data_IF_441901580172
#
_entry.id   IF_441901580172
#
_cell.length_a   1.000
_cell.length_b   1.000
_cell.length_c   1.000
_cell.angle_alpha   90.00
_cell.angle_beta   90.00
_cell.angle_gamma   90.00
#
_symmetry.space_group_name_H-M   'P 1'
#
loop_
_entity.id
_entity.type
_entity.pdbx_description
1 polymer ?
#
# COMPACT_ATOMS: atom_id res chain seq x y z
N UNK A 1 -3.05 -5.34 -13.34
CA UNK A 1 -1.84 -5.05 -12.86
C UNK A 1 -1.92 -3.57 -12.98
N UNK A 2 -1.89 -2.47 -12.07
CA UNK A 2 -1.98 -0.76 -11.89
C UNK A 2 -0.52 -0.08 -12.88
N UNK A 3 0.71 -1.19 -13.39
CA UNK A 3 1.56 -0.58 -13.48
C UNK A 3 2.40 0.23 -12.87
N UNK A 4 1.96 0.20 -11.67
CA UNK A 4 3.05 1.07 -10.86
C UNK A 4 4.50 1.21 -10.14
N UNK A 5 5.62 2.42 -10.18
CA UNK A 5 6.32 1.67 -8.88
C UNK A 5 6.09 1.85 -7.96
N UNK A 6 6.47 0.67 -7.32
CA UNK A 6 6.65 0.77 -5.73
C UNK A 6 8.08 -0.17 -4.81
N UNK A 7 8.26 0.18 -3.98
CA UNK A 7 9.10 -0.45 -2.99
C UNK A 7 8.14 -1.23 -2.15
N UNK A 8 9.42 -2.23 -1.37
CA UNK A 8 9.04 -3.41 -1.21
C UNK A 8 10.24 -3.96 0.04
N UNK A 9 9.56 -3.79 1.28
CA UNK A 9 10.51 -3.75 2.45
C UNK A 9 10.03 -5.32 2.91
N UNK A 10 10.87 -6.56 3.57
CA UNK A 10 10.43 -7.44 3.86
C UNK A 10 10.87 -7.55 5.37
N UNK A 11 9.80 -7.05 6.34
CA UNK A 11 9.57 -7.15 7.91
C UNK A 11 10.06 -8.15 8.15
N UNK A 12 9.90 -9.63 7.72
CA UNK A 12 10.59 -10.73 8.64
C UNK A 12 12.15 -10.96 8.71
N UNK A 13 12.91 -10.26 8.31
CA UNK A 13 14.31 -9.63 8.18
C UNK A 13 14.74 -8.64 9.79
N UNK A 14 13.53 -8.02 10.11
CA UNK A 14 14.26 -7.28 11.17
C UNK A 14 12.91 -7.07 12.03
N UNK A 15 12.55 -7.86 12.88
CA UNK A 15 12.44 -7.54 14.18
C UNK A 15 11.39 -6.23 14.90
N UNK A 16 12.66 -5.64 14.77
CA UNK A 16 12.65 -4.14 15.56
C UNK A 16 11.33 -3.68 14.65
N UNK A 17 11.88 -3.06 12.81
CA UNK A 17 11.17 -3.02 12.14
C UNK A 17 9.62 -3.49 11.78
N UNK A 18 9.56 -4.57 11.93
CA UNK A 18 8.40 -5.34 11.78
C UNK A 18 7.38 -4.87 13.60
N UNK A 19 7.83 -4.77 14.55
CA UNK A 19 6.60 -4.26 15.23
C UNK A 19 6.73 -2.43 15.60
N UNK A 20 7.42 -1.58 14.77
CA UNK A 20 7.88 -0.62 15.01
C UNK A 20 6.52 -0.18 13.64
N UNK A 21 6.52 -0.52 12.60
CA UNK A 21 5.55 -0.67 11.36
C UNK A 21 4.15 -0.72 11.98
N UNK A 22 3.43 -1.76 13.08
CA UNK A 22 2.36 -2.18 13.50
C UNK A 22 1.92 -0.87 14.56
N UNK A 23 3.20 -0.12 15.40
CA UNK A 23 2.75 0.80 16.32
C UNK A 23 2.77 2.17 15.64
N UNK A 24 3.25 2.30 14.58
CA UNK A 24 3.38 3.65 13.48
C UNK A 24 2.22 3.54 12.89
N UNK A 25 1.38 2.13 12.35
CA UNK A 25 0.18 2.58 11.72
C UNK A 25 -0.88 2.70 12.36
N UNK A 26 -0.57 2.17 14.02
CA UNK A 26 -1.57 1.32 14.66
C UNK A 26 -2.16 0.06 14.34
N UNK A 27 -1.28 -0.60 13.85
CA UNK A 27 -2.43 -2.11 13.34
C UNK A 27 -1.51 -3.32 13.03
N UNK A 28 -2.06 -3.96 13.66
CA UNK A 28 -1.58 -5.19 14.03
C UNK A 28 -1.55 -6.34 12.80
N UNK A 29 -1.25 -6.44 12.22
CA UNK A 29 -1.30 -7.30 10.61
C UNK A 29 -0.63 -6.77 9.84
N UNK A 30 0.09 -7.58 9.02
CA UNK A 30 0.77 -7.74 8.05
C UNK A 30 0.29 -8.61 6.66
N UNK A 31 0.45 -7.99 5.41
CA UNK A 31 1.15 -6.76 4.49
C UNK A 31 0.96 -5.43 5.05
N UNK A 32 1.08 -4.48 4.80
CA UNK A 32 0.25 -3.16 5.29
C UNK A 32 1.54 -2.31 4.23
N UNK A 33 0.54 -1.33 3.48
CA UNK A 33 0.79 -0.91 2.04
C UNK A 33 -0.20 1.04 2.65
N UNK A 34 1.02 1.13 2.12
CA UNK A 34 1.08 3.10 2.28
C UNK A 34 1.22 3.66 0.96
N UNK A 35 0.87 4.59 1.16
CA UNK A 35 0.06 5.18 -0.73
C UNK A 35 0.48 6.74 -0.33
N UNK A 36 1.64 7.47 -0.73
CA UNK A 36 1.97 8.62 -0.84
C UNK A 36 2.39 8.90 0.45
N UNK A 37 3.12 7.80 1.83
CA UNK A 37 2.98 7.63 2.81
C UNK A 37 1.97 7.46 4.18
N UNK A 38 0.57 7.61 3.46
CA UNK A 38 -0.31 7.35 4.37
C UNK A 38 -0.43 5.77 4.36
N UNK A 39 -1.20 5.61 5.43
CA UNK A 39 -1.64 4.16 5.59
C UNK A 39 -2.98 4.17 5.19
N UNK A 40 -2.69 2.87 3.87
CA UNK A 40 -4.09 2.73 2.63
C UNK A 40 -4.82 1.30 3.20
N UNK A 41 -3.77 0.53 4.09
CA UNK A 41 -4.62 -0.88 4.81
C UNK A 41 -3.83 -2.09 4.46
N UNK A 42 -4.30 -3.37 4.32
CA UNK A 42 -3.93 -4.57 4.72
C UNK A 42 -4.63 -4.73 3.04
N UNK A 43 -4.37 -6.38 2.86
CA UNK A 43 -4.01 -6.79 1.59
C UNK A 43 -5.92 -6.56 0.99
N UNK A 44 -6.65 -7.10 2.15
CA UNK A 44 -8.22 -7.40 2.19
C UNK A 44 -9.00 -6.04 1.80
N UNK A 45 -8.45 -4.81 2.31
CA UNK A 45 -8.49 -3.23 2.11
C UNK A 45 -8.61 -3.18 0.78
N UNK A 46 -6.96 -3.28 0.14
CA UNK A 46 -6.97 -2.86 -1.03
C UNK A 46 -7.46 -3.42 -2.34
N UNK A 47 -7.33 -5.16 -2.12
CA UNK A 47 -8.81 -5.77 -2.64
C UNK A 47 -10.14 -5.24 -3.03
N UNK A 48 -10.78 -5.01 -1.67
CA UNK A 48 -11.67 -3.98 -1.83
C UNK A 48 -11.75 -2.50 -2.60
N UNK A 49 -10.75 -1.93 -2.46
CA UNK A 49 -10.11 -0.34 -3.13
C UNK A 49 -10.27 -0.43 -5.15
N UNK A 50 -9.79 -1.88 -4.74
CA UNK A 50 -9.11 -2.28 -6.16
C UNK A 50 -10.60 -2.70 -7.43
N UNK A 51 -11.46 -3.43 -6.26
CA UNK A 51 -12.89 -3.72 -6.96
C UNK A 51 -13.58 -2.67 -7.47
N UNK A 52 -13.80 -1.99 -6.37
CA UNK A 52 -15.05 -0.57 -6.16
C UNK A 52 -14.02 0.39 -6.77
N UNK A 53 -12.88 0.97 -7.29
CA UNK A 53 -11.92 1.38 -8.29
C UNK A 53 -11.86 2.81 -7.25
N UNK A 54 -11.95 2.99 -6.23
CA UNK A 54 -11.00 3.65 -4.94
C UNK A 54 -9.50 3.90 -5.25
N UNK A 55 -9.11 2.65 -5.05
CA UNK A 55 -7.64 2.09 -5.12
C UNK A 55 -7.10 2.91 -6.12
N UNK A 56 -7.53 2.97 -7.52
CA UNK A 56 -7.38 3.66 -9.11
C UNK A 56 -7.43 5.30 -8.57
N UNK A 57 -8.28 6.07 -7.93
CA UNK A 57 -8.15 7.52 -7.44
C UNK A 57 -6.88 8.03 -6.47
N UNK A 58 -7.22 6.90 -5.58
CA UNK A 58 -5.87 7.34 -4.69
C UNK A 58 -4.38 7.37 -5.25
N UNK A 59 -4.39 5.73 -6.01
CA UNK A 59 -3.31 6.15 -7.41
C UNK A 59 -2.66 7.46 -7.92
N UNK A 60 -3.63 8.03 -8.62
CA UNK A 60 -3.73 9.09 -9.14
C UNK A 60 -3.28 10.02 -8.63
N UNK A 61 -3.81 10.15 -7.18
CA UNK A 61 -3.52 11.47 -6.52
C UNK A 61 -2.02 11.49 -5.91
N UNK A 62 -1.90 10.01 -6.04
CA UNK A 62 -0.21 9.91 -5.07
C UNK A 62 0.92 10.74 -6.42
N UNK A 63 0.67 11.45 -7.82
CA UNK A 63 1.29 11.32 -8.48
C UNK A 63 1.60 10.06 -9.38
N UNK A 64 1.69 9.52 -9.73
CA UNK A 64 1.89 7.78 -10.02
C UNK A 64 0.88 7.87 -11.03
N UNK A 65 1.23 8.22 -12.70
CA UNK A 65 0.43 8.84 -13.71
C UNK A 65 0.60 7.14 -14.11
N UNK A 66 -0.83 6.72 -14.05
CA UNK A 66 -1.56 5.63 -14.46
C UNK A 66 -1.78 5.60 -15.64
N UNK A 67 -0.30 4.75 -16.21
CA UNK A 67 0.03 4.36 -17.12
C UNK A 67 -0.98 3.13 -18.52
N UNK A 68 -2.06 3.63 -18.24
CA UNK A 68 -3.12 2.73 -19.62
C UNK A 68 -3.22 3.74 -20.61
N UNK A 69 -2.88 2.49 -21.86
CA UNK A 69 -2.40 3.24 -22.98
C UNK A 69 -1.62 3.86 -23.65
N UNK A 70 -0.62 2.77 -23.74
CA UNK A 70 -0.59 2.17 -25.30
C UNK A 70 -0.77 1.33 -25.79
#
# INVERSE_FOLDING_TARGET
MHGITYDAHDVLKDEEFRQGIKDFSNWPTIPQVFINGDFAGSCDILLEMHKNGELIEELKKAGNKHSFGK
#
